data_IF_348949491094
#
_entry.id   IF_348949491094
#
_cell.length_a   1.000
_cell.length_b   1.000
_cell.length_c   1.000
_cell.angle_alpha   90.00
_cell.angle_beta   90.00
_cell.angle_gamma   90.00
#
_symmetry.space_group_name_H-M   'P 1'
#
loop_
_entity.id
_entity.type
_entity.pdbx_description
1 polymer ?
#
# COMPACT_ATOMS: atom_id res chain seq x y z
N UNK A 1 0.81 0.76 -12.06
CA UNK A 1 1.69 -0.20 -12.14
C UNK A 1 0.92 -1.71 -10.83
N UNK A 2 1.26 -2.61 -11.44
CA UNK A 2 1.32 -3.53 -10.31
C UNK A 2 2.11 -4.40 -9.84
N UNK A 3 2.13 -4.60 -8.35
CA UNK A 3 3.29 -5.18 -7.71
C UNK A 3 2.60 -6.56 -7.13
N UNK A 4 3.32 -7.58 -6.82
CA UNK A 4 3.21 -8.96 -6.74
C UNK A 4 4.02 -9.02 -5.23
N UNK A 5 2.65 -9.15 -4.38
CA UNK A 5 3.37 -9.55 -2.61
C UNK A 5 2.51 -10.67 -2.39
N UNK A 6 3.10 -11.60 -1.82
CA UNK A 6 2.87 -12.64 -1.04
C UNK A 6 1.74 -13.65 -2.23
N UNK A 7 2.02 -13.74 -3.76
CA UNK A 7 1.56 -14.32 -4.80
C UNK A 7 -0.09 -13.85 -5.02
N UNK A 8 0.07 -12.51 -4.35
CA UNK A 8 -1.26 -11.45 -4.87
C UNK A 8 -0.45 -10.41 -5.88
N UNK A 9 -1.36 -9.76 -6.79
CA UNK A 9 -1.09 -8.56 -7.35
C UNK A 9 -2.02 -7.45 -7.16
N UNK A 10 -1.10 -6.46 -6.93
CA UNK A 10 -1.81 -4.87 -6.55
C UNK A 10 -1.52 -4.15 -7.34
N UNK A 11 -2.47 -3.60 -7.71
CA UNK A 11 -2.91 -2.54 -8.75
C UNK A 11 -2.28 -1.17 -7.65
N UNK A 12 -1.07 -0.29 -8.09
CA UNK A 12 -0.47 0.78 -7.65
C UNK A 12 -0.43 2.40 -8.28
N UNK A 13 -1.34 2.86 -7.50
CA UNK A 13 -1.46 4.49 -8.34
C UNK A 13 -0.44 5.34 -7.62
N UNK A 14 0.23 6.12 -8.68
CA UNK A 14 1.26 7.05 -8.35
C UNK A 14 0.96 7.97 -9.24
N UNK A 15 0.84 9.52 -7.47
CA UNK A 15 0.73 10.45 -8.04
C UNK A 15 1.90 11.73 -7.57
N UNK A 16 2.50 12.51 -8.64
CA UNK A 16 3.20 13.48 -7.94
C UNK A 16 2.46 14.75 -7.42
N UNK A 17 3.37 14.82 -6.14
CA UNK A 17 2.82 15.54 -5.27
C UNK A 17 3.51 16.99 -5.19
N UNK A 18 3.09 17.71 -5.38
CA UNK A 18 3.98 19.07 -5.38
C UNK A 18 4.38 20.12 -4.23
N UNK A 19 3.51 19.62 -3.45
CA UNK A 19 3.87 20.28 -2.60
C UNK A 19 5.01 19.46 -1.36
N UNK A 20 4.52 18.16 -1.62
CA UNK A 20 5.40 17.23 -0.83
C UNK A 20 7.18 16.98 -2.10
N UNK A 21 6.81 17.38 -2.88
CA UNK A 21 8.03 17.43 -4.35
C UNK A 21 8.43 16.09 -4.28
N UNK A 22 7.56 14.92 -4.04
CA UNK A 22 7.92 13.67 -4.40
C UNK A 22 6.53 12.65 -5.21
N UNK A 23 6.35 11.71 -4.47
CA UNK A 23 5.64 11.04 -5.29
C UNK A 23 5.06 10.18 -4.14
N UNK A 24 3.47 9.77 -4.09
CA UNK A 24 2.27 9.65 -3.18
C UNK A 24 1.87 8.06 -3.96
N UNK A 25 2.04 6.81 -3.13
CA UNK A 25 1.43 6.02 -3.75
C UNK A 25 0.57 5.43 -3.22
N UNK A 26 -0.61 4.60 -3.59
CA UNK A 26 -1.50 3.93 -2.62
C UNK A 26 -2.07 2.87 -3.64
N UNK A 27 -2.29 1.84 -2.93
CA UNK A 27 -2.85 0.51 -3.33
C UNK A 27 -4.66 0.68 -2.67
N UNK A 28 -5.59 1.19 -4.33
CA UNK A 28 -7.05 0.99 -3.43
C UNK A 28 -7.38 -0.30 -3.07
N UNK A 29 -7.28 -1.42 -3.33
CA UNK A 29 -7.48 -2.72 -2.74
C UNK A 29 -7.13 -3.00 -1.33
N UNK A 30 -6.37 -2.07 -0.56
CA UNK A 30 -5.99 -2.08 0.49
C UNK A 30 -6.38 -0.80 1.02
N UNK A 31 -7.43 -0.39 1.84
CA UNK A 31 -7.63 0.80 2.21
C UNK A 31 -6.61 1.35 3.26
N UNK A 32 -6.39 2.31 3.24
CA UNK A 32 -5.31 3.22 4.44
C UNK A 32 -4.27 2.88 3.56
N UNK A 33 -3.79 1.90 2.79
CA UNK A 33 -2.13 1.29 2.44
C UNK A 33 -1.63 2.77 1.56
N UNK A 34 -0.62 3.63 2.15
CA UNK A 34 -0.29 4.52 1.14
C UNK A 34 1.19 4.55 1.60
N UNK A 35 1.77 5.49 0.55
CA UNK A 35 3.32 5.48 1.30
C UNK A 35 3.58 6.50 0.13
N UNK A 36 4.62 7.10 0.57
CA UNK A 36 5.30 7.88 -0.31
C UNK A 36 6.84 7.99 -0.23
N UNK A 37 7.40 8.80 -1.68
CA UNK A 37 9.22 8.90 -2.04
C UNK A 37 9.14 9.74 -2.47
N UNK A 38 10.63 10.52 -2.26
CA UNK A 38 10.81 11.50 -3.12
C UNK A 38 11.06 11.10 -4.50
N UNK A 39 11.51 9.70 -5.09
CA UNK A 39 11.85 9.51 -6.09
C UNK A 39 10.91 8.06 -6.68
N UNK A 40 10.42 7.71 -7.76
CA UNK A 40 9.77 6.99 -8.16
C UNK A 40 10.49 5.62 -7.27
N UNK A 41 11.22 5.44 -7.48
CA UNK A 41 12.05 3.99 -7.06
C UNK A 41 11.82 3.78 -5.37
N UNK A 42 12.16 5.45 -5.07
CA UNK A 42 12.14 5.20 -3.29
C UNK A 42 9.92 4.61 -3.09
N UNK A 43 9.35 5.52 -3.92
CA UNK A 43 8.08 5.62 -3.78
C UNK A 43 7.84 3.91 -3.56
N UNK A 44 8.06 3.11 -5.06
CA UNK A 44 7.99 1.53 -5.40
C UNK A 44 8.25 0.94 -4.11
N UNK A 45 9.57 1.14 -3.46
CA UNK A 45 10.30 0.30 -2.47
C UNK A 45 9.46 0.21 -1.17
N UNK A 46 8.75 1.99 -0.70
CA UNK A 46 7.94 2.38 0.50
C UNK A 46 6.48 1.69 0.32
N UNK A 47 5.98 1.82 -0.85
CA UNK A 47 5.00 1.22 -1.08
C UNK A 47 4.95 -0.16 -1.04
N UNK A 48 5.99 -0.77 -1.46
CA UNK A 48 6.06 -2.41 -1.21
C UNK A 48 6.17 -3.15 0.38
N UNK A 49 6.77 -2.38 0.82
CA UNK A 49 6.96 -2.29 2.08
C UNK A 49 5.84 -2.25 3.35
N UNK A 50 4.93 -1.21 2.76
CA UNK A 50 3.52 -0.68 2.98
C UNK A 50 2.50 -1.96 2.86
N UNK A 51 2.51 -2.45 1.33
CA UNK A 51 1.94 -3.80 1.32
C UNK A 51 1.79 -5.09 2.31
N UNK A 52 3.50 -5.08 2.81
CA UNK A 52 3.99 -6.46 3.20
C UNK A 52 3.66 -6.30 4.76
N UNK A 53 3.73 -4.89 5.28
CA UNK A 53 2.95 -4.48 6.57
C UNK A 53 1.42 -4.76 6.73
N UNK A 54 0.74 -4.53 5.44
CA UNK A 54 -0.82 -4.25 5.77
C UNK A 54 -0.85 -5.87 5.72
N UNK A 55 -0.39 -6.54 4.66
CA UNK A 55 -0.90 -7.95 4.74
C UNK A 55 -0.51 -8.77 5.99
N UNK A 56 0.82 -8.48 6.82
CA UNK A 56 1.45 -8.99 7.90
C UNK A 56 0.55 -9.00 8.66
N UNK A 57 -0.21 -7.54 9.31
CA UNK A 57 -1.41 -7.14 10.20
C UNK A 57 -2.35 -8.15 10.02
N UNK A 58 -3.15 -7.79 8.98
CA UNK A 58 -3.86 -8.51 8.64
C UNK A 58 -4.18 -10.03 8.81
N UNK A 59 -3.21 -10.93 8.78
CA UNK A 59 -2.95 -12.10 8.79
C UNK A 59 -2.85 -12.18 10.03
N UNK A 60 -2.07 -11.60 10.84
CA UNK A 60 -2.07 -11.60 12.00
C UNK A 60 -3.25 -11.45 13.03
N UNK A 61 -4.00 -10.63 12.17
CA UNK A 61 -5.30 -10.45 13.55
C UNK A 61 -6.48 -11.63 13.02
N UNK A 62 -5.98 -12.26 11.78
CA UNK A 62 -6.74 -13.02 10.87
C UNK A 62 -8.43 -12.62 11.23
N UNK A 63 -9.18 -11.90 11.47
CA UNK A 63 -10.11 -11.60 11.05
C UNK A 63 -10.77 -10.30 10.31
N UNK A 64 -11.55 -10.33 9.76
CA UNK A 64 -12.41 -9.69 9.07
C UNK A 64 -12.90 -8.28 9.50
N UNK A 65 -12.58 -7.58 9.14
CA UNK A 65 -12.68 -6.53 9.71
C UNK A 65 -14.07 -6.28 9.90
N UNK A 66 -14.28 -6.15 10.29
CA UNK A 66 -15.56 -6.08 10.64
C UNK A 66 -16.27 -6.09 11.67
N UNK A 67 -16.23 -6.03 11.59
CA UNK A 67 -16.73 -6.12 12.10
C UNK A 67 -17.72 -6.08 12.28
N UNK A 68 -17.80 -5.80 12.31
CA UNK A 68 -18.86 -5.47 12.78
C UNK A 68 -19.50 -5.85 13.09
N UNK A 69 -20.17 -6.13 13.38
CA UNK A 69 -20.52 -6.54 13.76
C UNK A 69 -21.13 -6.36 13.98
N UNK A 70 -21.66 -6.93 14.39
CA UNK A 70 -21.60 -6.97 14.87
C UNK A 70 -22.17 -6.82 14.30
#
# INVERSE_FOLDING_TARGET
>A
MKLEENKMKFQVIFIFDSEYQGYVAEVPALPGCLSQGKTMDEAIANIRDAIKGYLYVQEKHDQPIQTIEN
#
